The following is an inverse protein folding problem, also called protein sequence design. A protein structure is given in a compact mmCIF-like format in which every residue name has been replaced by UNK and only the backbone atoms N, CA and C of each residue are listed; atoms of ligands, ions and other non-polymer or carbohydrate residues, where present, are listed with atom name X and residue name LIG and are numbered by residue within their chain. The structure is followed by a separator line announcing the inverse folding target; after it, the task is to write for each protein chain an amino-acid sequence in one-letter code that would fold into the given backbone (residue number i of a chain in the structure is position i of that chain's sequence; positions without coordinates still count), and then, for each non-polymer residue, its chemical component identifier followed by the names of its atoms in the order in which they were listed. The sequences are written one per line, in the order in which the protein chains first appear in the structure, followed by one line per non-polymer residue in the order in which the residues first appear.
data_IF_208870649916
#
_entry.id   IF_208870649916
#
_cell.length_a   1.000
_cell.length_b   1.000
_cell.length_c   1.000
_cell.angle_alpha   90.00
_cell.angle_beta   90.00
_cell.angle_gamma   90.00
#
_symmetry.space_group_name_H-M   'P 1'
#
loop_
_entity.id
_entity.type
_entity.pdbx_description
1 polymer ?
#
# COMPACT_ATOMS: atom_id res chain seq x y z
N UNK A 1 -1.57 7.78 10.45
CA UNK A 1 -1.94 7.95 8.50
C UNK A 1 -0.71 8.19 7.69
N UNK A 2 -0.13 7.35 7.23
CA UNK A 2 0.89 6.95 6.22
C UNK A 2 0.31 7.55 4.60
N UNK A 3 0.99 7.85 4.22
CA UNK A 3 0.94 8.77 2.47
C UNK A 3 1.70 8.25 1.95
N UNK A 4 1.75 7.66 0.73
CA UNK A 4 2.81 7.27 0.07
C UNK A 4 2.75 7.58 -1.93
N UNK A 5 3.69 7.95 -2.46
CA UNK A 5 3.40 7.70 -3.66
C UNK A 5 3.88 7.29 -4.34
N UNK A 6 3.04 6.12 -5.15
CA UNK A 6 3.40 5.46 -6.20
C UNK A 6 3.04 5.56 -7.56
N UNK A 7 3.81 5.20 -8.70
CA UNK A 7 3.82 5.39 -9.76
C UNK A 7 4.27 4.21 -10.73
N UNK A 8 3.35 3.83 -11.60
CA UNK A 8 3.04 2.49 -12.38
C UNK A 8 3.14 1.48 -11.88
N UNK A 9 2.56 0.97 -10.61
CA UNK A 9 2.19 -0.54 -9.93
C UNK A 9 0.90 -0.59 -9.26
N UNK A 10 0.79 -1.86 -9.05
CA UNK A 10 -0.44 -2.98 -8.61
C UNK A 10 -0.29 -2.34 -7.20
N UNK A 11 -1.68 -1.87 -6.87
CA UNK A 11 -2.21 -2.12 -5.11
C UNK A 11 -1.57 -3.14 -4.58
N UNK A 12 -1.47 -4.63 -5.65
CA UNK A 12 -0.66 -5.69 -5.09
C UNK A 12 0.63 -5.72 -4.43
N UNK A 13 1.29 -4.80 -5.11
CA UNK A 13 2.62 -4.24 -4.80
C UNK A 13 2.66 -3.24 -3.71
N UNK A 14 2.18 -2.38 -3.79
CA UNK A 14 2.08 -1.69 -2.52
C UNK A 14 1.81 -2.49 -1.42
N UNK A 15 0.53 -3.26 -1.20
CA UNK A 15 0.25 -4.18 -0.27
C UNK A 15 1.21 -4.90 0.26
N UNK A 16 2.12 -5.56 -0.53
CA UNK A 16 2.89 -6.81 -0.60
C UNK A 16 4.47 -5.61 0.26
N UNK A 17 4.59 -4.71 0.02
CA UNK A 17 5.61 -3.86 0.23
C UNK A 17 5.19 -3.17 1.79
N UNK A 18 4.20 -2.99 1.76
CA UNK A 18 3.53 -1.65 2.78
C UNK A 18 2.94 -2.51 3.98
N UNK A 19 2.23 -3.69 3.93
CA UNK A 19 1.68 -4.16 4.78
C UNK A 19 2.09 -6.03 4.91
N UNK A 20 3.01 -6.04 3.84
CA UNK A 20 3.79 -7.30 3.61
C UNK A 20 2.88 -8.75 3.05
N UNK A 21 1.57 -7.81 3.22
CA UNK A 21 0.88 -9.09 2.12
C UNK A 21 0.29 -8.34 1.10
N UNK A 22 -0.10 -9.12 0.23
CA UNK A 22 -0.43 -8.83 -1.19
C UNK A 22 -1.41 -8.22 -1.05
N UNK A 23 -2.49 -9.53 -0.09
CA UNK A 23 -4.08 -9.48 -0.41
C UNK A 23 -4.91 -8.51 0.00
N UNK A 24 -4.33 -7.78 1.35
CA UNK A 24 -4.36 -6.81 1.81
C UNK A 24 -4.95 -5.09 0.99
N UNK A 25 -4.47 -5.48 -0.53
CA UNK A 25 -4.69 -4.01 -1.02
C UNK A 25 -5.89 -3.74 -1.69
N UNK A 26 -7.54 -4.47 -1.18
CA UNK A 26 -8.42 -4.52 -0.69
C UNK A 26 -9.06 -3.12 0.28
N UNK A 27 -8.19 -3.29 1.23
CA UNK A 27 -8.02 -2.15 2.50
C UNK A 27 -7.73 -1.11 2.36
N UNK A 28 -6.38 -1.10 1.35
CA UNK A 28 -5.76 0.28 0.69
C UNK A 28 -7.30 1.12 -0.30
N UNK A 29 -7.53 0.13 -1.13
CA UNK A 29 -8.65 0.30 -2.31
C UNK A 29 -9.80 0.67 -1.36
N UNK A 30 -10.08 0.33 -0.55
CA UNK A 30 -11.14 1.05 0.41
C UNK A 30 -11.22 2.38 1.15
N UNK A 31 -9.74 2.39 1.36
CA UNK A 31 -9.19 3.77 1.95
C UNK A 31 -8.97 4.72 1.18
N UNK A 32 -8.86 4.36 0.13
CA UNK A 32 -8.63 5.41 -0.93
C UNK A 32 -9.85 5.48 -1.83
N UNK A 33 -10.84 4.76 -1.80
CA UNK A 33 -12.02 4.77 -2.48
C UNK A 33 -12.19 4.57 -3.90
N UNK A 34 -10.98 3.84 -4.43
CA UNK A 34 -10.37 3.04 -5.47
C UNK A 34 -11.01 1.63 -5.48
N UNK A 35 -11.43 1.15 -6.54
CA UNK A 35 -12.22 -0.15 -7.55
C UNK A 35 -10.82 -0.82 -8.03
N UNK A 36 -10.11 0.01 -8.62
CA UNK A 36 -9.32 -0.65 -9.54
C UNK A 36 -7.93 -1.02 -8.82
N UNK A 37 -7.36 -2.02 -8.80
CA UNK A 37 -5.96 -2.59 -8.34
C UNK A 37 -4.66 -2.15 -9.37
N UNK A 38 -4.96 -1.23 -9.87
CA UNK A 38 -3.74 -1.20 -11.06
C UNK A 38 -3.59 0.72 -10.89
N UNK A 39 -2.71 0.91 -10.84
CA UNK A 39 -2.31 2.66 -10.55
C UNK A 39 -1.53 3.15 -11.97
N UNK A 40 -2.40 3.93 -12.50
CA UNK A 40 -1.55 4.30 -13.90
C UNK A 40 -0.79 5.52 -13.66
N UNK A 41 0.39 5.79 -13.57
CA UNK A 41 0.88 6.97 -13.33
C UNK A 41 1.66 7.25 -12.07
N UNK A 42 1.79 8.45 -11.63
CA UNK A 42 1.40 8.63 -10.07
C UNK A 42 0.63 9.26 -9.47
N UNK A 43 0.37 7.85 -8.21
CA UNK A 43 -1.01 8.05 -7.25
C UNK A 43 -0.60 8.65 -6.58
N UNK A 44 -1.23 9.36 -5.47
CA UNK A 44 -0.78 9.36 -3.83
C UNK A 44 -1.83 8.38 -3.13
N UNK A 45 -1.37 7.44 -2.16
CA UNK A 45 -2.09 6.19 -1.50
C UNK A 45 -1.83 6.54 -0.26
N UNK A 46 -3.37 6.82 0.63
CA UNK A 46 -3.22 6.66 1.77
C UNK A 46 -3.35 5.32 2.21
N UNK A 47 -2.31 4.55 3.55
CA UNK A 47 -2.11 3.73 3.45
C UNK A 47 -2.64 3.22 5.09
N UNK A 48 -3.83 2.29 5.13
CA UNK A 48 -4.01 1.84 6.45
C UNK A 48 -2.53 2.02 7.51
N UNK A 49 -2.34 1.92 9.05
CA UNK A 49 -1.53 2.30 10.14
C UNK A 49 -1.01 0.35 9.96
N UNK A 50 0.51 0.51 9.54
CA UNK A 50 0.91 -1.59 9.50
C UNK A 50 0.53 -1.82 11.06
N UNK A 51 0.36 -2.72 11.22
CA UNK A 51 0.01 -3.41 12.51
C UNK A 51 1.40 -4.06 12.50
N UNK A 52 2.29 -2.99 12.73
CA UNK A 52 3.63 -3.03 13.35
C UNK A 52 3.89 -3.95 14.43
N UNK A 53 3.08 -5.08 15.39
CA UNK A 53 2.92 -5.23 16.83
C UNK A 53 4.11 -6.79 16.09
N UNK A 54 4.34 -6.97 14.97
CA UNK A 54 5.02 -8.27 14.53
C UNK A 54 5.99 -7.86 13.90
N UNK A 55 7.37 -8.14 13.67
CA UNK A 55 8.73 -6.95 13.34
C UNK A 55 8.79 -7.24 11.43
N UNK A 56 8.48 -7.00 10.76
CA UNK A 56 8.82 -7.12 9.10
C UNK A 56 10.20 -5.91 9.02
N UNK A 57 10.98 -5.95 9.28
CA UNK A 57 11.83 -4.35 8.71
C UNK A 57 11.74 -3.69 7.80
N UNK A 58 11.55 -2.73 7.80
CA UNK A 58 11.72 -1.69 6.54
C UNK A 58 13.50 -1.59 6.65
N UNK A 59 14.26 -1.91 5.67
CA UNK A 59 15.53 -1.35 5.39
C UNK A 59 15.61 0.19 5.08
N UNK A 60 15.96 0.79 6.60
CA UNK A 60 16.35 2.37 6.38
C UNK A 60 17.57 2.31 5.33
N UNK A 61 17.26 3.13 4.61
CA UNK A 61 17.93 4.06 3.52
C UNK A 61 19.33 4.51 4.37
#
# INVERSE_FOLDING_TARGET
MTIIRVADITLFHVAAQQLGDATQWNRIAALNSLSDPMLHGVTVLSLPPLDTGLGGGLPSQ
#
